data_IF_275784469429
#
_entry.id   IF_275784469429
#
_cell.length_a   1.000
_cell.length_b   1.000
_cell.length_c   1.000
_cell.angle_alpha   90.00
_cell.angle_beta   90.00
_cell.angle_gamma   90.00
#
_symmetry.space_group_name_H-M   'P 1'
#
loop_
_entity.id
_entity.type
_entity.pdbx_description
1 polymer ?
#
# COMPACT_ATOMS: atom_id res chain seq x y z
N UNK A 1 -28.11 35.96 32.36
CA UNK A 1 -28.32 34.53 32.67
C UNK A 1 -27.18 34.06 33.70
N UNK A 2 -27.63 33.68 35.06
CA UNK A 2 -26.46 33.30 35.06
C UNK A 2 -26.77 31.24 35.35
N UNK A 3 -25.71 30.76 34.42
CA UNK A 3 -25.68 29.62 34.40
C UNK A 3 -25.49 28.49 35.58
N UNK A 4 -26.21 27.70 35.54
CA UNK A 4 -26.54 26.69 36.49
C UNK A 4 -25.33 26.16 37.19
N UNK A 5 -24.76 26.04 38.05
CA UNK A 5 -23.98 25.06 38.31
C UNK A 5 -24.02 24.04 38.61
N UNK A 6 -23.93 23.02 38.38
CA UNK A 6 -24.46 21.57 38.36
C UNK A 6 -23.38 21.24 39.32
N UNK A 7 -22.82 20.81 40.72
CA UNK A 7 -22.79 20.62 41.57
C UNK A 7 -23.14 19.23 42.21
N UNK A 8 -22.32 18.54 41.12
CA UNK A 8 -22.57 16.86 41.73
C UNK A 8 -21.74 16.56 43.00
N UNK A 9 -22.06 16.26 44.10
CA UNK A 9 -21.51 15.84 45.24
C UNK A 9 -20.53 14.48 44.51
N UNK A 10 -19.72 14.35 44.34
CA UNK A 10 -19.08 12.89 43.60
C UNK A 10 -18.39 12.28 44.68
N UNK A 11 -18.94 11.61 45.31
CA UNK A 11 -19.01 10.61 46.34
C UNK A 11 -17.57 9.47 45.76
N UNK A 12 -17.03 9.34 46.43
CA UNK A 12 -16.05 8.05 45.98
C UNK A 12 -17.03 6.56 46.15
N UNK A 13 -17.16 5.60 45.50
CA UNK A 13 -18.09 4.37 45.16
C UNK A 13 -18.01 3.56 46.67
N UNK A 14 -17.03 3.39 47.38
CA UNK A 14 -16.71 2.75 48.43
C UNK A 14 -15.50 3.58 49.49
N UNK A 15 -15.29 3.29 50.84
CA UNK A 15 -14.13 3.83 51.53
C UNK A 15 -12.61 2.90 50.87
N UNK A 16 -12.88 1.47 51.02
CA UNK A 16 -12.19 0.90 50.55
C UNK A 16 -11.44 1.51 49.17
N UNK A 17 -11.85 1.95 47.67
CA UNK A 17 -11.73 2.83 46.67
C UNK A 17 -11.15 4.28 47.03
N UNK A 18 -11.46 4.60 47.55
CA UNK A 18 -11.10 5.90 48.34
C UNK A 18 -9.24 5.58 48.49
N UNK A 19 -9.06 4.72 49.72
CA UNK A 19 -8.00 4.18 50.00
C UNK A 19 -7.16 3.58 49.12
N UNK A 20 -7.39 3.13 48.35
CA UNK A 20 -7.08 2.49 46.96
C UNK A 20 -6.64 3.95 46.78
N UNK A 21 -7.17 4.89 45.42
CA UNK A 21 -6.89 6.36 45.21
C UNK A 21 -5.85 7.16 45.55
N UNK A 22 -5.89 6.83 46.97
CA UNK A 22 -5.06 7.79 47.78
C UNK A 22 -3.35 7.37 47.92
N UNK A 23 -3.33 5.90 48.22
CA UNK A 23 -2.36 5.19 48.08
C UNK A 23 -1.35 5.58 46.80
N UNK A 24 -2.56 5.03 45.36
CA UNK A 24 -2.03 5.07 44.61
C UNK A 24 -1.55 6.47 44.30
N UNK A 25 -2.05 7.76 44.64
CA UNK A 25 -1.70 9.46 44.25
C UNK A 25 -0.35 9.55 44.93
N UNK A 26 -0.35 8.42 46.41
CA UNK A 26 0.97 8.84 47.35
C UNK A 26 2.30 7.95 46.46
N UNK A 27 2.07 6.65 45.78
CA UNK A 27 3.30 5.67 45.58
C UNK A 27 3.33 6.65 43.93
N UNK A 28 2.62 7.17 43.59
CA UNK A 28 3.26 8.00 41.80
C UNK A 28 3.42 9.36 42.35
N UNK A 29 3.87 9.97 43.58
CA UNK A 29 3.93 11.14 44.04
C UNK A 29 3.60 12.46 43.77
N UNK A 30 2.06 11.87 43.66
CA UNK A 30 0.82 13.46 43.66
C UNK A 30 0.41 14.20 44.66
N UNK A 31 0.57 15.47 44.52
CA UNK A 31 0.28 16.10 45.91
C UNK A 31 -1.07 16.23 46.53
N UNK A 32 -1.76 15.46 45.36
CA UNK A 32 -3.19 15.55 46.25
C UNK A 32 -4.05 14.36 45.49
N UNK A 33 -5.13 13.82 45.71
CA UNK A 33 -6.05 12.74 45.36
C UNK A 33 -6.49 13.16 43.88
N UNK A 34 -7.09 14.32 44.17
CA UNK A 34 -7.45 15.17 43.05
C UNK A 34 -6.56 15.42 41.68
N UNK A 35 -5.52 15.59 41.89
CA UNK A 35 -4.37 15.70 41.15
C UNK A 35 -4.34 14.59 40.35
N UNK A 36 -4.15 13.45 40.87
CA UNK A 36 -3.84 12.05 40.35
C UNK A 36 -5.16 11.85 39.65
N UNK A 37 -6.23 12.36 40.23
CA UNK A 37 -7.81 11.76 39.51
C UNK A 37 -7.20 12.67 38.15
N UNK A 38 -7.32 13.70 38.15
CA UNK A 38 -7.48 14.67 36.84
C UNK A 38 -6.46 14.39 35.98
N UNK A 39 -5.30 14.02 36.13
CA UNK A 39 -4.09 13.54 35.48
C UNK A 39 -4.37 12.05 34.72
N UNK A 40 -5.24 11.20 35.52
CA UNK A 40 -6.01 10.09 35.07
C UNK A 40 -6.37 10.04 33.73
N UNK A 41 -7.67 11.42 34.22
CA UNK A 41 -8.53 11.46 33.56
C UNK A 41 -7.93 11.84 31.98
N UNK A 42 -6.84 12.99 32.06
CA UNK A 42 -6.06 13.56 31.19
C UNK A 42 -5.91 12.59 29.66
N UNK A 43 -4.98 11.62 30.69
CA UNK A 43 -4.69 10.33 29.96
C UNK A 43 -4.98 9.63 29.30
N UNK A 44 -6.53 9.14 30.27
CA UNK A 44 -7.51 8.30 29.31
C UNK A 44 -7.93 9.09 27.80
N UNK A 45 -8.14 10.36 28.19
CA UNK A 45 -9.11 11.32 27.21
C UNK A 45 -7.75 11.37 25.87
N UNK A 46 -6.11 11.17 26.17
CA UNK A 46 -5.25 11.56 25.20
C UNK A 46 -5.43 10.06 24.77
N UNK A 47 -5.31 9.14 25.15
CA UNK A 47 -5.12 7.54 25.01
C UNK A 47 -6.49 7.38 24.03
N UNK A 48 -7.89 7.72 24.45
CA UNK A 48 -8.90 7.17 23.86
C UNK A 48 -8.31 8.02 21.88
N UNK A 49 -8.40 9.91 22.26
CA UNK A 49 -7.95 10.34 20.49
C UNK A 49 -6.93 9.79 19.86
N UNK A 50 -5.56 9.12 20.21
CA UNK A 50 -4.47 8.80 20.10
C UNK A 50 -5.27 7.36 19.36
N UNK A 51 -5.72 6.17 20.01
CA UNK A 51 -6.05 5.17 19.66
C UNK A 51 -7.23 5.08 18.44
N UNK A 52 -7.99 5.99 18.59
CA UNK A 52 -9.14 5.98 17.99
C UNK A 52 -7.94 7.08 16.36
N UNK A 53 -7.43 7.86 16.52
CA UNK A 53 -6.12 8.55 15.39
C UNK A 53 -5.60 7.37 14.47
N UNK A 54 -4.86 6.58 15.78
CA UNK A 54 -4.17 5.19 15.25
C UNK A 54 -5.18 4.08 14.71
N UNK A 55 -6.44 3.57 14.89
CA UNK A 55 -7.35 3.03 14.40
C UNK A 55 -7.97 3.74 12.64
N UNK A 56 -7.84 5.11 12.69
CA UNK A 56 -8.26 5.64 11.57
C UNK A 56 -6.91 5.68 10.44
N UNK A 57 -6.12 5.72 10.79
CA UNK A 57 -4.54 5.42 10.28
C UNK A 57 -4.53 4.01 9.56
N UNK A 58 -4.33 2.99 10.76
CA UNK A 58 -4.68 1.93 10.12
C UNK A 58 -5.83 1.50 9.13
N UNK A 59 -6.52 2.05 9.10
CA UNK A 59 -7.67 1.61 8.42
C UNK A 59 -7.51 2.51 7.07
N UNK A 60 -6.82 3.52 6.61
CA UNK A 60 -6.18 4.07 5.56
C UNK A 60 -5.04 3.22 5.02
N UNK A 61 -4.54 2.71 5.72
CA UNK A 61 -3.10 2.10 5.11
C UNK A 61 -3.71 0.48 4.86
N UNK A 62 -4.51 -0.36 5.39
CA UNK A 62 -5.24 -1.10 4.92
C UNK A 62 -5.57 -0.98 3.76
N UNK A 63 -6.86 -0.01 3.61
CA UNK A 63 -8.00 0.52 2.13
C UNK A 63 -6.43 0.75 1.40
N UNK A 64 -5.48 1.37 1.50
CA UNK A 64 -4.27 1.65 0.34
C UNK A 64 -3.64 0.55 0.17
N UNK A 65 -2.64 -0.34 0.62
CA UNK A 65 -2.60 -2.27 0.79
C UNK A 65 -3.75 -2.84 -0.29
N UNK A 66 -4.72 -2.42 0.27
CA UNK A 66 -6.19 -3.02 -0.43
C UNK A 66 -5.77 -3.09 -2.06
N UNK A 67 -5.72 -1.83 -2.24
CA UNK A 67 -5.62 -0.80 -3.61
C UNK A 67 -4.51 -1.18 -4.28
N UNK A 68 -4.21 -1.31 -4.17
CA UNK A 68 -2.34 -1.72 -4.74
C UNK A 68 -2.50 -3.24 -4.73
N UNK A 69 -3.12 -3.96 -3.76
CA UNK A 69 -2.87 -5.57 -4.51
C UNK A 69 -4.34 -5.41 -5.55
N UNK A 70 -5.30 -4.91 -5.54
CA UNK A 70 -6.26 -4.95 -6.35
C UNK A 70 -5.48 -4.36 -8.19
N UNK A 71 -4.90 -3.58 -7.50
CA UNK A 71 -3.93 -3.15 -9.04
C UNK A 71 -3.20 -3.93 -9.59
N UNK A 72 -2.36 -4.58 -8.71
CA UNK A 72 -1.43 -5.16 -8.98
C UNK A 72 -2.16 -6.99 -9.88
N UNK A 73 -3.26 -7.47 -8.91
CA UNK A 73 -3.85 -8.29 -9.86
C UNK A 73 -4.34 -7.79 -11.35
N UNK A 74 -5.12 -6.97 -11.08
CA UNK A 74 -5.37 -6.46 -12.73
C UNK A 74 -4.30 -6.72 -13.80
N UNK A 75 -3.11 -5.97 -13.24
CA UNK A 75 -1.76 -6.14 -14.19
C UNK A 75 -1.52 -7.35 -14.40
N UNK A 76 -1.69 -8.64 -13.53
CA UNK A 76 -1.69 -9.70 -13.72
C UNK A 76 -2.89 -10.37 -14.64
N UNK A 77 -3.97 -10.38 -14.50
CA UNK A 77 -4.88 -10.57 -15.48
C UNK A 77 -4.59 -9.74 -16.74
N UNK A 78 -4.39 -8.49 -16.84
CA UNK A 78 -3.73 -7.88 -18.37
C UNK A 78 -2.34 -8.83 -19.09
N UNK A 79 -1.36 -8.67 -18.19
CA UNK A 79 0.02 -9.75 -18.79
C UNK A 79 -0.97 -11.20 -19.57
N UNK A 80 -1.99 -11.79 -18.63
CA UNK A 80 -2.42 -13.46 -18.59
C UNK A 80 -3.25 -12.70 -20.19
N UNK A 81 -4.07 -11.70 -20.22
CA UNK A 81 -4.41 -12.00 -21.44
C UNK A 81 -3.96 -11.35 -22.57
N UNK A 82 -3.38 -10.71 -22.89
CA UNK A 82 -2.18 -10.63 -23.29
C UNK A 82 -1.36 -11.66 -24.33
N UNK A 83 -1.11 -12.65 -22.97
CA UNK A 83 -0.14 -14.01 -23.71
C UNK A 83 -1.26 -14.59 -24.23
N UNK A 84 -2.67 -14.67 -23.55
CA UNK A 84 -3.70 -15.68 -24.30
C UNK A 84 -3.91 -15.17 -25.77
N UNK A 85 -4.19 -13.61 -26.21
CA UNK A 85 -4.07 -13.03 -27.11
C UNK A 85 -3.52 -13.11 -28.01
N UNK A 86 -2.13 -13.30 -27.93
CA UNK A 86 -0.52 -13.30 -28.58
C UNK A 86 -0.59 -14.85 -29.28
N UNK A 87 -1.18 -15.71 -28.13
CA UNK A 87 -1.16 -17.06 -28.51
C UNK A 87 -2.08 -17.47 -29.47
N UNK A 88 -3.29 -17.06 -28.90
CA UNK A 88 -4.55 -16.91 -30.24
C UNK A 88 -4.21 -17.02 -31.52
N UNK A 89 -3.57 -15.40 -31.61
CA UNK A 89 -2.81 -15.26 -32.92
C UNK A 89 -1.98 -15.55 -33.55
N UNK A 90 -0.67 -16.20 -32.90
CA UNK A 90 -0.29 -16.76 -33.24
C UNK A 90 -0.68 -18.15 -33.87
N UNK A 91 -1.65 -19.33 -33.24
CA UNK A 91 -2.02 -20.18 -33.63
C UNK A 91 -3.26 -20.13 -35.04
N UNK A 92 -3.82 -19.10 -34.79
CA UNK A 92 -3.99 -18.51 -36.58
C UNK A 92 -3.38 -18.51 -37.38
N UNK A 93 -2.20 -17.40 -37.50
CA UNK A 93 -1.17 -17.10 -38.14
C UNK A 93 -0.54 -18.24 -38.44
N UNK A 94 -0.26 -19.44 -38.00
CA UNK A 94 0.19 -21.24 -38.64
C UNK A 94 -0.76 -21.30 -39.10
N UNK A 95 -1.90 -21.75 -38.71
CA UNK A 95 -2.87 -22.07 -39.74
C UNK A 95 -2.87 -21.30 -41.37
N UNK A 96 -2.51 -19.97 -41.57
CA UNK A 96 -2.55 -19.21 -42.40
C UNK A 96 -1.10 -19.42 -43.60
N UNK A 97 -0.31 -19.95 -42.42
CA UNK A 97 1.25 -20.12 -43.22
C UNK A 97 1.80 -21.77 -44.22
N UNK A 98 1.64 -21.15 -45.08
CA UNK A 98 2.14 -21.98 -46.19
C UNK A 98 3.59 -23.43 -45.58
N UNK A 99 3.64 -24.61 -44.91
CA UNK A 99 4.94 -24.71 -44.57
C UNK A 99 5.90 -25.35 -46.04
N UNK A 100 7.13 -24.47 -46.05
CA UNK A 100 7.96 -24.28 -47.27
C UNK A 100 8.85 -25.99 -47.39
N UNK A 101 8.56 -25.92 -48.65
CA UNK A 101 8.89 -27.39 -49.03
C UNK A 101 10.69 -27.87 -48.60
N UNK A 102 10.53 -29.14 -48.48
CA UNK A 102 11.84 -30.07 -47.70
C UNK A 102 13.07 -29.45 -48.56
N UNK A 103 13.07 -29.25 -49.46
CA UNK A 103 14.28 -28.72 -50.07
C UNK A 103 15.11 -26.90 -49.53
N UNK A 104 13.82 -26.54 -49.05
CA UNK A 104 14.01 -25.31 -48.98
C UNK A 104 14.29 -24.71 -47.63
N UNK A 105 14.04 -25.71 -46.32
CA UNK A 105 13.46 -25.89 -44.90
C UNK A 105 14.95 -25.14 -44.65
N UNK A 106 15.56 -25.23 -44.85
CA UNK A 106 16.90 -25.34 -44.05
C UNK A 106 17.32 -23.51 -44.32
N UNK A 107 16.96 -22.86 -45.25
CA UNK A 107 17.26 -21.77 -45.91
C UNK A 107 16.36 -20.76 -45.50
N UNK A 108 15.21 -21.56 -45.66
CA UNK A 108 13.67 -20.19 -44.94
C UNK A 108 13.90 -20.50 -43.18
N UNK A 109 14.46 -21.28 -42.26
CA UNK A 109 14.86 -21.31 -41.34
C UNK A 109 16.19 -20.41 -40.25
N UNK A 110 16.99 -20.77 -41.72
CA UNK A 110 18.42 -19.70 -41.28
C UNK A 110 17.51 -17.85 -41.35
N UNK A 111 16.72 -17.69 -42.72
CA UNK A 111 16.12 -15.99 -42.66
C UNK A 111 15.67 -15.95 -41.50
N UNK A 112 14.75 -17.38 -40.77
CA UNK A 112 13.72 -16.86 -39.70
C UNK A 112 14.35 -15.96 -38.50
N UNK A 113 15.57 -17.20 -38.00
CA UNK A 113 16.38 -17.22 -37.42
C UNK A 113 16.59 -15.62 -37.46
N UNK A 114 17.62 -15.18 -38.39
CA UNK A 114 18.18 -13.77 -38.68
C UNK A 114 16.84 -12.73 -38.40
N UNK A 115 15.75 -12.67 -39.03
CA UNK A 115 15.14 -12.27 -38.96
C UNK A 115 14.31 -11.62 -37.19
N UNK A 116 14.25 -12.83 -36.52
CA UNK A 116 14.04 -13.03 -35.18
C UNK A 116 15.16 -12.61 -34.42
N UNK A 117 16.15 -12.19 -34.65
CA UNK A 117 17.44 -11.80 -34.03
C UNK A 117 17.33 -10.28 -34.15
N UNK A 118 16.79 -10.04 -35.25
CA UNK A 118 16.60 -8.23 -35.01
C UNK A 118 15.53 -8.08 -34.70
N UNK A 119 14.48 -8.68 -34.42
CA UNK A 119 13.39 -8.10 -33.76
C UNK A 119 13.43 -8.02 -32.20
N UNK A 120 14.00 -9.15 -31.83
CA UNK A 120 14.73 -9.24 -30.51
C UNK A 120 15.90 -7.86 -30.02
N UNK A 121 16.61 -7.48 -30.80
CA UNK A 121 17.80 -6.53 -30.92
C UNK A 121 16.80 -5.08 -30.84
N UNK A 122 15.43 -5.30 -31.78
CA UNK A 122 14.68 -3.73 -31.77
C UNK A 122 14.02 -3.57 -30.28
N UNK A 123 13.83 -4.93 -29.77
CA UNK A 123 12.95 -5.19 -28.88
C UNK A 123 13.50 -4.49 -27.63
N UNK A 124 15.31 -4.92 -27.65
CA UNK A 124 15.89 -4.60 -26.58
C UNK A 124 16.29 -3.31 -26.42
N UNK A 125 16.54 -2.67 -27.22
CA UNK A 125 16.81 -1.32 -27.81
C UNK A 125 15.61 -0.63 -27.14
N UNK A 126 14.20 -0.76 -27.23
CA UNK A 126 13.21 0.25 -27.15
C UNK A 126 13.22 0.08 -25.43
N UNK A 127 13.26 -1.37 -25.17
CA UNK A 127 13.03 -1.44 -23.24
C UNK A 127 14.22 -0.68 -22.86
N UNK A 128 15.20 -0.51 -23.83
CA UNK A 128 16.59 0.40 -22.40
C UNK A 128 16.63 1.67 -23.03
N UNK A 129 15.59 2.44 -24.02
CA UNK A 129 15.69 3.70 -23.80
C UNK A 129 14.15 4.18 -23.15
N UNK A 130 13.48 2.98 -23.48
CA UNK A 130 12.09 3.54 -22.19
C UNK A 130 12.44 3.68 -20.75
N UNK A 131 13.58 2.46 -20.19
CA UNK A 131 14.16 3.06 -19.09
C UNK A 131 14.92 4.20 -18.60
N UNK A 132 15.87 4.38 -19.94
CA UNK A 132 16.38 5.67 -20.05
C UNK A 132 15.58 6.63 -19.84
N UNK A 133 14.74 6.79 -20.22
CA UNK A 133 13.78 8.02 -20.81
C UNK A 133 13.11 8.45 -18.81
N UNK A 134 12.60 7.15 -18.42
CA UNK A 134 12.26 6.62 -17.30
C UNK A 134 13.33 7.68 -15.84
N UNK A 135 14.61 7.29 -16.25
CA UNK A 135 15.44 7.36 -15.24
C UNK A 135 15.93 9.49 -15.43
N UNK A 136 15.91 9.70 -16.47
CA UNK A 136 15.59 10.79 -16.57
C UNK A 136 14.78 11.79 -16.20
N UNK A 137 13.23 11.44 -16.48
CA UNK A 137 12.24 11.67 -15.83
C UNK A 137 12.74 12.32 -14.46
N UNK A 138 12.92 10.99 -13.51
CA UNK A 138 12.95 10.68 -12.04
C UNK A 138 14.05 11.91 -11.79
N UNK A 139 15.17 12.03 -12.54
CA UNK A 139 16.13 12.91 -12.23
C UNK A 139 16.24 14.13 -12.19
N UNK A 140 15.62 14.83 -13.53
CA UNK A 140 14.86 15.66 -13.48
C UNK A 140 13.23 16.47 -12.16
N UNK A 141 12.65 16.02 -11.96
CA UNK A 141 11.17 16.00 -10.75
C UNK A 141 12.36 16.25 -9.75
N UNK A 142 13.41 14.83 -9.03
CA UNK A 142 13.99 15.10 -8.61
C UNK A 142 15.23 16.39 -7.95
N UNK A 143 15.05 17.74 -8.58
CA UNK A 143 16.20 18.33 -9.01
C UNK A 143 15.37 20.30 -8.57
N UNK A 144 13.83 19.91 -8.16
CA UNK A 144 12.28 20.82 -8.32
C UNK A 144 12.19 20.52 -6.69
N UNK A 145 12.83 20.30 -5.86
CA UNK A 145 12.65 20.39 -4.43
C UNK A 145 13.89 20.98 -3.91
#
# INVERSE_FOLDING_TARGET
>A
MKKHRIERNLLFPSREFRDRVRSAASERGFRSEQAFILTSCEHELRQGDNTEATAQLEARIAATLGNMAKEVQSLFTLTHTQFALTNSLLQYVLTCMVEPPEEVLPAARARARLRYAKILRLAAEEVTTRNKATLEEVLTCGKQQ
#
